data_IF_705674156510
#
_entry.id   IF_705674156510
#
_cell.length_a   1.000
_cell.length_b   1.000
_cell.length_c   1.000
_cell.angle_alpha   90.00
_cell.angle_beta   90.00
_cell.angle_gamma   90.00
#
_symmetry.space_group_name_H-M   'P 1'
#
loop_
_entity.id
_entity.type
_entity.pdbx_description
1 polymer ?
#
# COMPACT_ATOMS: atom_id res chain seq x y z
N UNK A 1 -3.16 30.92 12.50
CA UNK A 1 -2.57 30.07 13.53
C UNK A 1 -1.88 30.14 14.59
N UNK A 2 -2.21 29.47 15.56
CA UNK A 2 -1.58 29.72 16.86
C UNK A 2 -0.92 28.02 17.82
N UNK A 3 0.64 28.25 17.72
CA UNK A 3 1.14 27.00 18.33
C UNK A 3 0.39 27.01 19.64
N UNK A 4 -0.04 26.09 19.63
CA UNK A 4 -0.16 24.91 21.06
C UNK A 4 1.43 24.23 21.81
N UNK A 5 2.13 23.36 20.54
CA UNK A 5 3.31 22.62 21.72
C UNK A 5 4.52 22.73 20.00
N UNK A 6 5.70 22.86 21.06
CA UNK A 6 6.91 22.81 20.55
C UNK A 6 7.60 21.47 20.19
N UNK A 7 7.60 20.66 19.21
CA UNK A 7 7.75 19.41 19.03
C UNK A 7 9.25 19.34 19.12
N UNK A 8 10.19 19.92 17.89
CA UNK A 8 11.28 20.16 18.26
C UNK A 8 11.55 21.77 17.10
N UNK A 9 13.08 21.96 17.03
CA UNK A 9 13.18 23.15 16.38
C UNK A 9 12.71 23.77 15.11
N UNK A 10 12.25 22.54 14.15
CA UNK A 10 11.82 22.55 12.94
C UNK A 10 10.25 21.88 12.85
N UNK A 11 10.04 22.03 13.65
CA UNK A 11 8.16 21.32 13.94
C UNK A 11 7.30 21.68 15.28
N UNK A 12 6.36 22.59 14.43
CA UNK A 12 5.25 22.67 16.10
C UNK A 12 3.65 21.88 15.94
N UNK A 13 2.71 21.63 17.27
CA UNK A 13 2.02 21.67 16.27
C UNK A 13 1.16 23.26 17.18
N UNK A 14 0.08 23.46 16.19
CA UNK A 14 -1.09 24.67 16.28
C UNK A 14 -2.53 24.12 16.14
N UNK A 15 -2.88 25.37 16.28
CA UNK A 15 -4.45 25.09 16.26
C UNK A 15 -4.79 25.87 14.98
N UNK A 16 -5.64 25.42 13.60
CA UNK A 16 -6.03 26.38 13.18
C UNK A 16 -6.90 27.16 13.04
N UNK A 17 -7.38 28.15 12.24
CA UNK A 17 -9.24 29.10 12.28
C UNK A 17 -10.03 28.36 12.84
N UNK A 18 -10.10 27.15 12.29
CA UNK A 18 -11.77 26.31 12.47
C UNK A 18 -11.63 25.45 14.17
N UNK A 19 -10.02 25.90 14.57
CA UNK A 19 -10.01 25.12 15.98
C UNK A 19 -9.33 23.86 15.89
N UNK A 20 -8.80 23.26 14.68
CA UNK A 20 -8.32 21.94 14.89
C UNK A 20 -7.07 21.52 14.86
N UNK A 21 -6.34 20.77 15.57
CA UNK A 21 -4.47 21.15 16.15
C UNK A 21 -4.33 20.29 14.40
N UNK A 22 -3.16 21.13 13.78
CA UNK A 22 -2.74 20.88 12.53
C UNK A 22 -0.59 20.25 13.15
N UNK A 23 -0.30 19.46 12.34
CA UNK A 23 1.09 19.66 12.71
C UNK A 23 1.44 20.50 11.21
N UNK A 24 2.76 21.60 11.54
CA UNK A 24 3.59 22.41 10.95
C UNK A 24 5.31 21.98 10.47
N UNK A 25 5.41 21.80 9.45
CA UNK A 25 6.56 21.70 9.47
C UNK A 25 7.60 23.05 8.40
N UNK A 26 8.98 23.52 9.30
CA UNK A 26 9.66 24.36 8.18
C UNK A 26 11.04 24.29 9.02
N UNK A 27 11.83 25.03 8.17
CA UNK A 27 13.43 24.90 8.99
C UNK A 27 12.86 26.02 10.01
N UNK A 28 13.38 26.27 11.56
CA UNK A 28 13.31 27.12 12.43
C UNK A 28 12.37 27.61 12.96
N UNK A 29 11.22 27.25 12.48
CA UNK A 29 9.64 27.02 13.08
C UNK A 29 9.38 27.15 14.43
N UNK A 30 9.82 26.09 14.88
CA UNK A 30 9.68 26.14 16.80
C UNK A 30 10.91 26.68 17.72
N UNK A 31 12.19 27.34 16.96
CA UNK A 31 13.26 27.46 17.21
C UNK A 31 12.37 29.02 17.79
N UNK A 32 13.03 29.55 18.68
CA UNK A 32 13.33 30.87 19.65
C UNK A 32 11.73 31.35 19.46
N UNK A 33 10.71 30.26 19.88
CA UNK A 33 8.83 30.73 19.59
C UNK A 33 8.52 29.60 20.95
N UNK A 34 7.51 30.31 21.43
CA UNK A 34 6.45 29.85 22.67
C UNK A 34 4.90 29.27 22.28
N UNK A 35 4.81 28.57 23.09
CA UNK A 35 3.09 28.20 23.17
C UNK A 35 2.01 29.32 23.00
N UNK A 36 1.05 29.69 22.59
CA UNK A 36 0.36 30.75 22.43
C UNK A 36 0.65 31.77 21.68
N UNK A 37 1.87 31.85 20.77
CA UNK A 37 2.23 32.55 19.23
C UNK A 37 1.65 32.31 18.12
N UNK A 38 1.93 32.94 17.12
CA UNK A 38 1.41 33.08 16.04
C UNK A 38 2.25 32.16 15.29
N UNK A 39 1.94 31.37 14.68
CA UNK A 39 2.94 30.93 13.34
C UNK A 39 3.08 31.80 12.46
N UNK A 40 4.74 31.88 12.48
CA UNK A 40 5.22 32.46 11.31
C UNK A 40 5.09 31.73 9.64
N UNK A 41 4.18 32.82 9.08
CA UNK A 41 3.48 31.60 7.79
C UNK A 41 4.94 31.80 7.08
N UNK A 42 5.89 32.96 6.94
CA UNK A 42 7.06 32.55 5.80
C UNK A 42 7.69 31.20 6.57
N UNK A 43 7.87 30.68 7.30
CA UNK A 43 9.00 29.45 7.73
C UNK A 43 7.94 28.44 7.42
N UNK A 44 6.90 28.50 7.00
CA UNK A 44 5.77 26.98 6.85
C UNK A 44 6.06 26.41 5.64
N UNK A 45 6.66 25.39 5.40
CA UNK A 45 6.90 24.47 4.37
C UNK A 45 5.32 23.69 4.50
N UNK A 46 5.23 22.77 5.03
CA UNK A 46 4.19 21.97 5.52
C UNK A 46 3.40 21.96 6.51
N UNK A 47 1.69 21.82 5.92
CA UNK A 47 0.77 21.82 7.31
C UNK A 47 0.29 20.41 6.67
N UNK A 48 0.28 19.63 7.97
CA UNK A 48 -0.44 18.14 8.04
C UNK A 48 -1.85 18.58 8.69
N UNK A 49 -2.73 17.97 8.12
CA UNK A 49 -4.45 17.95 8.76
C UNK A 49 -4.21 16.66 8.93
N UNK A 50 -3.84 15.95 9.88
CA UNK A 50 -4.50 14.90 10.56
C UNK A 50 -5.70 15.01 11.08
N UNK A 51 -6.97 14.18 10.87
CA UNK A 51 -8.06 13.81 11.19
C UNK A 51 -7.96 13.06 12.37
N UNK A 52 -7.29 11.79 12.71
CA UNK A 52 -7.41 11.32 13.67
C UNK A 52 -6.48 11.95 14.64
N UNK A 53 -6.85 12.11 16.14
CA UNK A 53 -5.83 12.55 17.10
C UNK A 53 -4.54 11.68 17.84
N UNK A 54 -5.30 10.28 17.50
CA UNK A 54 -4.07 8.97 17.61
C UNK A 54 -2.64 9.00 17.25
N UNK A 55 -3.51 9.73 15.80
CA UNK A 55 -2.71 9.47 14.55
C UNK A 55 -1.48 10.74 14.45
N UNK A 56 -2.27 11.96 14.88
CA UNK A 56 -1.60 13.14 14.84
C UNK A 56 -0.49 12.81 16.36
N UNK A 57 -1.05 12.46 17.46
CA UNK A 57 0.13 12.59 18.55
C UNK A 57 1.48 11.54 18.00
N UNK A 58 1.27 10.21 17.35
CA UNK A 58 2.32 8.97 16.95
C UNK A 58 3.06 9.95 16.21
N UNK A 59 2.76 11.02 15.02
CA UNK A 59 3.09 11.40 14.25
C UNK A 59 3.93 12.39 14.92
N UNK A 60 3.50 13.27 15.53
CA UNK A 60 4.40 14.20 17.03
C UNK A 60 6.02 13.86 17.49
N UNK A 61 5.60 11.91 18.23
CA UNK A 61 6.19 11.46 18.89
C UNK A 61 7.31 11.03 17.49
N UNK A 62 7.22 10.39 16.44
CA UNK A 62 7.94 9.87 15.82
C UNK A 62 9.17 11.16 15.24
N UNK A 63 8.22 12.61 15.19
CA UNK A 63 9.13 13.44 14.16
C UNK A 63 9.64 14.22 15.49
N UNK A 64 9.39 14.44 16.87
CA UNK A 64 10.54 15.05 17.62
C UNK A 64 11.60 14.57 17.90
N UNK A 65 12.10 13.17 17.43
CA UNK A 65 13.81 13.14 17.03
C UNK A 65 14.55 12.83 15.88
N UNK A 66 13.61 13.31 14.27
CA UNK A 66 13.85 12.77 13.55
C UNK A 66 14.89 13.72 12.40
N UNK A 67 15.75 13.93 12.02
CA UNK A 67 16.38 14.50 11.19
C UNK A 67 15.11 15.39 10.70
N UNK A 68 15.01 16.30 10.17
CA UNK A 68 14.46 17.59 9.43
C UNK A 68 14.48 17.19 7.84
N UNK A 69 15.44 16.64 7.84
CA UNK A 69 15.80 16.02 6.16
C UNK A 69 15.00 15.12 5.60
N UNK A 70 14.84 13.91 6.83
CA UNK A 70 14.14 12.74 6.57
C UNK A 70 13.02 12.54 6.53
N UNK A 71 11.86 13.61 7.33
CA UNK A 71 10.82 13.94 6.98
C UNK A 71 10.39 14.59 5.92
N UNK A 72 11.08 15.30 5.24
CA UNK A 72 10.87 16.22 4.14
C UNK A 72 11.17 15.47 3.24
N UNK A 73 12.00 14.63 3.05
CA UNK A 73 11.69 13.28 1.93
C UNK A 73 10.86 12.79 2.52
N UNK A 74 10.34 12.24 3.27
CA UNK A 74 8.91 11.40 3.47
C UNK A 74 7.95 12.30 3.03
N UNK A 75 7.65 13.28 3.30
CA UNK A 75 6.14 14.07 3.22
C UNK A 75 6.39 14.47 1.20
N UNK A 76 7.90 14.33 0.60
CA UNK A 76 8.10 14.56 -0.88
C UNK A 76 7.57 13.32 -1.61
N UNK A 77 8.06 12.09 -1.19
CA UNK A 77 7.43 11.03 -2.01
C UNK A 77 6.01 10.62 -1.57
N UNK A 78 5.56 10.98 -0.66
CA UNK A 78 4.07 10.79 -0.31
C UNK A 78 3.29 11.83 -1.08
N UNK A 79 3.76 13.17 -1.21
CA UNK A 79 3.04 14.15 -1.93
C UNK A 79 3.15 13.86 -3.32
N UNK A 80 4.65 13.89 -3.91
CA UNK A 80 4.64 12.86 -5.47
C UNK A 80 3.26 11.86 -5.84
N UNK A 81 3.18 10.74 -4.89
CA UNK A 81 1.99 9.76 -4.48
C UNK A 81 0.66 10.15 -5.13
N UNK A 82 0.37 11.26 -3.99
CA UNK A 82 -0.71 11.80 -4.33
C UNK A 82 -1.35 12.88 -5.53
N UNK A 83 -0.02 13.52 -5.45
CA UNK A 83 -0.17 14.49 -6.24
C UNK A 83 -0.03 13.65 -8.57
N UNK A 84 0.95 12.95 -8.73
CA UNK A 84 1.41 13.04 -9.78
C UNK A 84 0.48 11.19 -10.17
N UNK A 85 -0.02 10.41 -9.17
CA UNK A 85 -0.39 9.00 -9.35
C UNK A 85 -2.34 9.54 -8.58
N UNK A 86 -2.44 10.43 -8.10
CA UNK A 86 -3.59 10.44 -7.86
C UNK A 86 -4.12 9.21 -7.14
N UNK A 87 -3.13 9.24 -6.02
CA UNK A 87 -3.69 7.79 -5.06
C UNK A 87 -4.19 8.58 -4.11
N UNK A 88 -5.32 7.46 -3.85
CA UNK A 88 -5.87 7.74 -2.20
C UNK A 88 -5.34 7.53 -1.47
N UNK A 89 -4.76 7.55 -0.53
CA UNK A 89 -3.64 7.24 0.56
C UNK A 89 -4.35 7.28 1.89
N UNK A 90 -4.62 6.57 2.50
CA UNK A 90 -5.21 6.26 4.28
C UNK A 90 -3.39 7.36 4.99
N UNK A 91 -3.93 8.31 5.67
CA UNK A 91 -3.01 9.45 6.45
C UNK A 91 -1.84 8.33 7.30
N UNK A 92 -2.70 7.20 7.54
CA UNK A 92 -1.42 6.14 8.29
C UNK A 92 -0.12 6.35 7.92
N UNK A 93 -0.10 6.44 6.20
CA UNK A 93 1.04 6.40 5.83
C UNK A 93 2.15 8.00 5.97
N UNK A 94 1.57 8.75 6.48
CA UNK A 94 2.47 9.74 6.99
C UNK A 94 3.42 9.29 8.46
N UNK A 95 2.77 8.58 9.06
CA UNK A 95 3.66 7.75 10.22
C UNK A 95 4.46 6.67 9.74
N UNK A 96 3.35 5.54 8.84
CA UNK A 96 4.07 4.29 8.54
C UNK A 96 5.67 4.48 7.42
N UNK A 97 5.50 5.25 6.48
CA UNK A 97 6.32 5.57 5.63
C UNK A 97 7.31 6.39 6.24
N UNK A 98 7.45 7.40 7.12
CA UNK A 98 7.87 8.30 7.92
C UNK A 98 9.14 7.71 8.45
N UNK A 99 8.14 6.15 9.31
CA UNK A 99 9.11 6.14 10.20
C UNK A 99 10.33 4.60 9.18
N UNK A 100 9.69 4.33 8.20
CA UNK A 100 9.98 3.27 7.57
C UNK A 100 11.20 4.05 6.89
N UNK A 101 11.36 4.83 6.24
CA UNK A 101 12.12 6.25 5.84
C UNK A 101 13.32 6.38 6.74
N UNK A 102 12.99 6.94 7.62
CA UNK A 102 13.99 7.45 8.58
C UNK A 102 14.92 5.88 9.14
N UNK A 103 13.94 5.18 9.79
CA UNK A 103 14.67 4.04 10.32
C UNK A 103 15.58 3.00 8.89
N UNK A 104 14.99 2.98 7.88
CA UNK A 104 15.80 2.35 6.18
C UNK A 104 17.36 3.09 6.78
N UNK A 105 17.63 4.34 6.45
CA UNK A 105 18.81 5.49 6.29
C UNK A 105 19.43 4.94 7.38
N UNK A 106 18.49 4.88 8.96
CA UNK A 106 19.70 4.43 10.00
C UNK A 106 20.13 2.69 10.06
N UNK A 107 19.60 2.13 9.46
CA UNK A 107 19.94 1.09 9.36
C UNK A 107 20.82 0.64 8.42
N UNK A 108 21.17 1.24 7.06
CA UNK A 108 21.77 1.23 5.55
C UNK A 108 23.32 2.46 6.75
N UNK A 109 22.96 3.31 7.49
CA UNK A 109 24.56 3.77 7.90
C UNK A 109 25.03 3.31 8.59
N UNK A 110 24.18 1.93 9.41
CA UNK A 110 24.87 0.43 10.50
C UNK A 110 25.61 -0.30 9.59
N UNK A 111 25.39 -0.22 8.69
CA UNK A 111 26.15 -1.54 7.05
C UNK A 111 25.35 -2.59 7.20
N UNK A 112 23.95 -2.09 7.74
CA UNK A 112 23.17 -3.48 7.57
C UNK A 112 22.07 -3.04 6.15
N UNK A 113 21.56 -4.05 5.49
CA UNK A 113 21.10 -4.12 4.02
C UNK A 113 19.96 -5.45 4.30
N UNK A 114 19.15 -4.95 4.53
CA UNK A 114 18.01 -6.59 4.40
C UNK A 114 17.52 -6.78 2.86
N UNK A 115 17.17 -7.93 3.03
CA UNK A 115 16.76 -8.48 1.80
C UNK A 115 15.05 -8.53 1.72
N UNK A 116 14.77 -8.71 0.25
CA UNK A 116 13.26 -8.92 0.57
C UNK A 116 12.91 -10.04 -0.03
N UNK A 117 12.68 -11.06 0.27
CA UNK A 117 12.01 -12.52 -0.03
C UNK A 117 11.02 -12.07 -1.15
N UNK A 118 10.00 -11.27 -0.86
CA UNK A 118 8.79 -11.05 -2.05
C UNK A 118 8.94 -10.22 -3.22
N UNK A 119 10.74 -9.48 -3.23
CA UNK A 119 10.64 -8.29 -4.23
C UNK A 119 10.20 -8.92 -5.73
N UNK A 120 10.27 -10.03 -5.96
CA UNK A 120 9.93 -10.48 -7.46
C UNK A 120 8.12 -10.73 -7.56
N UNK A 121 7.66 -10.94 -7.06
CA UNK A 121 6.17 -10.88 -6.46
C UNK A 121 5.64 -9.17 -6.39
N UNK A 122 6.58 -8.35 -5.63
CA UNK A 122 6.01 -7.11 -5.46
C UNK A 122 6.50 -6.55 -6.88
N UNK A 123 7.40 -6.87 -7.81
CA UNK A 123 7.62 -5.95 -8.84
C UNK A 123 6.22 -6.57 -9.86
N UNK A 124 6.13 -7.83 -9.83
CA UNK A 124 4.97 -8.59 -10.46
C UNK A 124 3.37 -8.08 -10.11
N UNK A 125 3.55 -7.61 -9.38
CA UNK A 125 1.80 -7.25 -9.37
C UNK A 125 1.42 -6.17 -8.31
N UNK A 126 2.87 -5.52 -8.04
CA UNK A 126 2.42 -3.78 -7.48
C UNK A 126 3.60 -3.09 -8.55
N UNK A 127 3.47 -3.00 -9.76
CA UNK A 127 4.25 -2.07 -10.68
C UNK A 127 4.02 -0.79 -10.52
N UNK A 128 3.39 -0.57 -10.33
CA UNK A 128 3.02 1.19 -9.97
C UNK A 128 3.74 1.57 -8.52
N UNK A 129 3.58 0.94 -7.91
CA UNK A 129 3.80 0.97 -6.28
C UNK A 129 5.25 0.83 -5.78
N UNK A 130 5.32 -0.35 -6.31
CA UNK A 130 7.47 -0.35 -7.21
C UNK A 130 7.87 0.72 -7.68
N UNK A 131 7.39 1.14 -8.67
CA UNK A 131 8.07 2.44 -9.01
C UNK A 131 7.79 3.24 -8.46
N UNK A 132 7.06 4.17 -7.67
CA UNK A 132 7.17 4.79 -6.14
C UNK A 132 8.03 4.45 -5.29
N UNK A 133 8.64 3.24 -4.77
CA UNK A 133 9.20 3.05 -4.65
C UNK A 133 10.31 3.14 -4.74
N UNK A 134 11.01 2.59 -5.86
CA UNK A 134 12.73 3.25 -6.92
C UNK A 134 12.36 4.28 -7.19
N UNK A 135 11.73 5.59 -7.15
CA UNK A 135 11.45 7.07 -7.50
C UNK A 135 12.06 7.69 -5.61
N UNK A 136 11.63 6.88 -4.34
CA UNK A 136 11.85 7.35 -3.12
C UNK A 136 13.25 6.69 -2.98
N UNK A 137 13.53 5.82 -4.07
CA UNK A 137 15.15 5.41 -3.25
C UNK A 137 15.96 6.26 -3.79
N UNK A 138 15.80 6.71 -4.91
CA UNK A 138 16.14 8.08 -5.51
C UNK A 138 16.58 9.15 -5.18
N UNK A 139 15.26 9.93 -4.88
CA UNK A 139 15.59 10.80 -4.05
C UNK A 139 16.60 10.86 -2.99
N UNK A 140 16.27 9.52 -2.17
CA UNK A 140 17.11 9.61 -1.08
C UNK A 140 18.96 9.24 -1.31
N UNK A 141 19.05 8.81 -2.47
CA UNK A 141 20.36 9.15 -3.41
C UNK A 141 20.54 10.82 -3.18
N UNK A 142 19.68 11.27 -4.26
CA UNK A 142 20.02 12.65 -4.44
C UNK A 142 20.21 13.64 -3.14
N UNK A 143 19.41 13.42 -2.26
CA UNK A 143 19.54 14.35 -0.47
C UNK A 143 20.73 14.06 -0.21
N UNK A 144 20.47 12.63 0.38
CA UNK A 144 21.43 12.31 0.89
C UNK A 144 22.79 11.30 0.88
N UNK A 145 22.91 10.86 -0.56
CA UNK A 145 24.01 10.25 -1.05
C UNK A 145 23.76 8.59 -0.71
N UNK A 146 23.03 8.25 -0.04
CA UNK A 146 22.35 6.87 0.69
C UNK A 146 21.85 6.09 -0.67
N UNK A 147 22.65 5.07 -1.02
CA UNK A 147 22.11 4.68 -1.97
C UNK A 147 21.65 2.99 -1.63
N UNK A 148 20.42 3.23 -1.17
CA UNK A 148 19.37 2.10 -0.96
C UNK A 148 19.55 0.76 -1.88
N UNK A 149 19.31 -0.65 -1.39
CA UNK A 149 19.32 -1.77 -1.98
C UNK A 149 17.84 -0.73 -3.07
N UNK A 150 17.80 -2.17 -3.63
CA UNK A 150 16.71 -2.08 -4.69
C UNK A 150 15.17 -2.59 -3.58
N UNK A 151 15.70 -3.84 -3.05
CA UNK A 151 14.77 -4.54 -1.99
C UNK A 151 13.99 -3.28 -1.28
N UNK A 152 14.70 -2.23 -1.06
CA UNK A 152 13.78 -0.92 -0.22
C UNK A 152 12.70 -0.48 -0.53
N UNK A 153 13.02 -0.32 -2.15
CA UNK A 153 11.80 0.10 -3.23
C UNK A 153 10.46 -0.96 -2.61
N UNK A 154 10.91 -2.24 -2.77
CA UNK A 154 10.14 -3.61 -2.79
C UNK A 154 9.65 -2.89 -0.85
N UNK A 155 9.94 -2.54 -0.04
CA UNK A 155 9.82 -2.88 1.55
C UNK A 155 8.67 -1.09 1.20
N UNK A 156 9.13 -0.12 0.33
CA UNK A 156 8.40 1.09 0.38
C UNK A 156 7.58 1.01 -0.19
N UNK A 157 7.32 0.15 -1.15
CA UNK A 157 6.18 -0.28 -1.79
C UNK A 157 4.70 -0.90 -1.34
N UNK A 158 5.14 -1.73 -0.61
CA UNK A 158 4.34 -2.29 0.65
C UNK A 158 3.46 -0.97 1.17
N UNK A 159 4.10 -0.02 1.88
CA UNK A 159 3.49 0.93 2.61
C UNK A 159 2.37 1.67 1.64
N UNK A 160 2.47 1.67 0.78
CA UNK A 160 1.60 2.17 -0.20
C UNK A 160 0.67 1.39 -0.52
N UNK A 161 0.72 0.40 -1.11
CA UNK A 161 0.07 -1.20 -1.16
C UNK A 161 -1.24 -0.91 0.18
N UNK A 162 -0.47 -0.45 1.34
CA UNK A 162 -1.22 -0.67 2.42
C UNK A 162 -2.24 0.39 3.08
N UNK A 163 -1.40 1.68 2.32
CA UNK A 163 -2.02 2.98 2.51
C UNK A 163 -3.26 3.08 1.44
N UNK A 164 -3.08 2.52 0.26
CA UNK A 164 -4.18 2.47 -0.39
C UNK A 164 -5.09 1.63 -0.22
N UNK A 165 -5.29 0.76 0.17
CA UNK A 165 -5.79 -0.81 0.67
C UNK A 165 -6.94 -0.54 1.94
N UNK A 166 -6.29 0.52 2.68
CA UNK A 166 -6.60 0.40 4.03
C UNK A 166 -6.72 -0.53 5.42
N UNK A 167 -5.58 -0.96 4.95
CA UNK A 167 -5.16 -2.20 5.91
C UNK A 167 -4.15 -2.53 6.96
N UNK A 168 -4.08 -3.66 7.37
CA UNK A 168 -2.55 -3.41 8.00
C UNK A 168 -1.06 -4.12 7.56
N UNK A 169 0.07 -3.58 7.55
CA UNK A 169 1.22 -3.35 6.82
C UNK A 169 1.53 -5.38 6.83
N UNK A 170 0.77 -5.79 7.56
CA UNK A 170 1.07 -7.38 7.85
C UNK A 170 0.17 -8.30 6.89
N UNK A 171 -1.24 -7.49 6.29
CA UNK A 171 -1.82 -7.80 4.77
C UNK A 171 -1.18 -7.45 3.81
N UNK A 172 -0.96 -6.42 3.78
CA UNK A 172 -0.56 -5.98 2.32
C UNK A 172 1.32 -7.11 2.24
N UNK A 173 1.58 -7.54 3.01
CA UNK A 173 3.03 -8.38 3.16
C UNK A 173 2.77 -9.51 2.75
N UNK A 174 1.45 -10.04 3.02
CA UNK A 174 1.25 -11.67 2.79
C UNK A 174 0.49 -11.29 1.45
N UNK A 175 -0.66 -10.15 0.50
CA UNK A 175 -1.04 -10.41 -0.25
C UNK A 175 0.00 -11.12 -1.23
N UNK A 176 0.94 -10.78 -2.01
CA UNK A 176 2.24 -11.18 -3.04
C UNK A 176 2.12 -12.64 -2.81
N UNK A 177 2.46 -13.38 -1.62
CA UNK A 177 2.47 -14.99 -1.59
C UNK A 177 0.85 -15.05 -1.96
N UNK A 178 -0.08 -14.62 -1.31
CA UNK A 178 -1.99 -15.44 -2.04
C UNK A 178 -1.99 -14.98 -3.36
N UNK A 179 -1.44 -13.89 -3.98
CA UNK A 179 -1.16 -14.22 -5.57
C UNK A 179 -0.66 -15.07 -5.96
N UNK A 180 0.45 -15.44 -5.43
CA UNK A 180 1.01 -16.39 -6.30
C UNK A 180 0.80 -18.06 -5.93
N UNK A 181 0.23 -18.26 -4.57
CA UNK A 181 -0.54 -19.49 -4.16
C UNK A 181 -1.92 -20.02 -5.11
N UNK A 182 -2.57 -18.50 -5.08
CA UNK A 182 -3.62 -18.02 -6.32
C UNK A 182 -3.09 -18.98 -7.80
N UNK A 183 -2.30 -18.30 -8.36
CA UNK A 183 -2.26 -18.59 -9.54
C UNK A 183 -1.54 -19.97 -10.14
N UNK A 184 -0.80 -20.95 -8.35
CA UNK A 184 0.06 -21.73 -8.45
C UNK A 184 -1.28 -22.80 -8.99
N UNK A 185 -2.26 -22.60 -7.44
CA UNK A 185 -4.22 -23.20 -7.70
C UNK A 185 -4.34 -23.68 -8.68
N UNK A 186 -4.53 -22.73 -9.78
CA UNK A 186 -5.33 -22.42 -10.94
C UNK A 186 -4.18 -23.10 -11.94
N UNK A 187 -2.64 -23.21 -12.17
CA UNK A 187 -1.78 -23.71 -13.18
C UNK A 187 -2.26 -25.56 -12.68
N UNK A 188 -2.04 -25.26 -11.31
CA UNK A 188 -1.81 -27.20 -11.01
C UNK A 188 -3.18 -27.69 -11.28
N UNK A 189 -4.35 -27.33 -11.46
CA UNK A 189 -5.52 -27.83 -11.18
C UNK A 189 -6.08 -27.86 -12.61
N UNK A 190 -5.58 -27.23 -13.40
CA UNK A 190 -6.22 -27.02 -14.62
C UNK A 190 -5.09 -27.72 -15.48
N UNK A 191 -3.63 -28.07 -15.15
CA UNK A 191 -2.39 -28.29 -15.81
C UNK A 191 -2.40 -27.42 -17.40
N UNK A 192 -2.57 -25.88 -16.75
CA UNK A 192 -2.03 -25.07 -17.91
C UNK A 192 -0.63 -24.14 -17.03
N UNK A 193 0.29 -23.50 -18.43
CA UNK A 193 0.67 -22.46 -17.99
C UNK A 193 -0.11 -21.21 -18.30
N UNK A 194 0.48 -19.92 -17.74
CA UNK A 194 0.27 -18.39 -18.01
C UNK A 194 0.86 -17.79 -19.63
N UNK A 195 0.17 -17.80 -19.99
CA UNK A 195 0.98 -16.54 -21.04
C UNK A 195 0.88 -15.01 -20.27
N UNK A 196 1.90 -14.57 -19.52
CA UNK A 196 2.00 -13.48 -18.30
C UNK A 196 1.70 -12.27 -19.42
N UNK A 197 2.07 -12.70 -21.08
CA UNK A 197 1.82 -10.96 -21.62
C UNK A 197 0.39 -10.80 -22.31
N UNK A 198 -0.62 -11.93 -21.94
CA UNK A 198 -1.87 -11.94 -22.52
C UNK A 198 -2.80 -11.08 -21.93
N UNK A 199 -3.52 -10.03 -22.29
CA UNK A 199 -4.95 -8.99 -22.04
C UNK A 199 -5.31 -10.17 -20.72
N UNK A 200 -5.45 -11.83 -21.04
CA UNK A 200 -6.71 -12.51 -20.41
C UNK A 200 -5.75 -12.43 -19.00
N UNK A 201 -4.62 -13.02 -18.86
CA UNK A 201 -3.79 -12.98 -17.90
C UNK A 201 -4.08 -12.08 -16.68
N UNK A 202 -3.85 -10.58 -17.67
CA UNK A 202 -3.67 -9.62 -16.76
C UNK A 202 -4.65 -9.15 -16.31
N UNK A 203 -6.00 -8.98 -16.85
CA UNK A 203 -7.67 -9.48 -16.65
C UNK A 203 -7.38 -9.71 -15.26
N UNK A 204 -6.99 -11.28 -15.44
CA UNK A 204 -7.24 -12.18 -14.23
C UNK A 204 -6.61 -12.03 -12.53
N UNK A 205 -5.33 -11.67 -12.85
CA UNK A 205 -4.51 -10.88 -11.76
C UNK A 205 -5.15 -9.54 -11.45
N UNK A 206 -5.54 -8.89 -12.07
CA UNK A 206 -6.16 -7.90 -11.94
C UNK A 206 -7.63 -7.89 -10.99
N UNK A 207 -8.34 -8.63 -11.48
CA UNK A 207 -9.41 -9.29 -11.23
C UNK A 207 -9.18 -10.13 -9.56
N UNK A 208 -8.45 -11.00 -9.20
CA UNK A 208 -7.98 -11.29 -7.98
C UNK A 208 -7.47 -10.41 -6.95
N UNK A 209 -6.79 -9.46 -7.93
CA UNK A 209 -5.84 -8.26 -7.12
C UNK A 209 -7.09 -7.37 -6.44
N UNK A 210 -8.31 -7.14 -7.01
CA UNK A 210 -9.62 -6.44 -6.53
C UNK A 210 -10.29 -7.23 -5.85
N UNK A 211 -10.58 -8.79 -6.08
CA UNK A 211 -11.23 -9.73 -4.77
C UNK A 211 -10.26 -9.54 -3.43
N UNK A 212 -8.93 -9.53 -3.61
CA UNK A 212 -8.16 -9.82 -2.60
C UNK A 212 -8.36 -8.71 -1.31
N UNK A 213 -8.34 -7.55 -2.14
CA UNK A 213 -8.67 -5.98 -1.90
C UNK A 213 -10.01 -5.94 -1.13
N UNK A 214 -11.04 -6.32 -1.31
CA UNK A 214 -12.62 -6.49 -0.85
C UNK A 214 -12.67 -6.93 0.29
N UNK A 215 -12.15 -8.47 -0.15
CA UNK A 215 -11.69 -9.38 1.92
C UNK A 215 -11.24 -8.74 2.57
N UNK A 216 -9.96 -8.33 2.65
CA UNK A 216 -9.33 -7.08 3.29
C UNK A 216 -10.09 -6.24 3.47
N UNK A 217 -11.08 -5.29 2.74
CA UNK A 217 -12.04 -3.89 3.42
C UNK A 217 -12.86 -4.66 3.92
N UNK A 218 -13.06 -5.77 4.04
CA UNK A 218 -14.51 -6.19 4.49
C UNK A 218 -15.93 -5.88 3.49
N UNK A 219 -15.60 -5.73 2.48
CA UNK A 219 -16.48 -4.72 1.08
C UNK A 219 -16.83 -6.19 -0.24
N UNK A 220 -16.73 -7.32 0.61
CA UNK A 220 -17.21 -8.71 -0.12
C UNK A 220 -18.88 -8.31 -1.45
N UNK A 221 -18.75 -8.60 -1.96
CA UNK A 221 -20.21 -8.85 -2.80
C UNK A 221 -21.41 -9.92 -2.46
N UNK A 222 -22.50 -8.96 -2.47
CA UNK A 222 -23.85 -9.78 -1.69
C UNK A 222 -24.03 -10.91 -2.16
N UNK A 223 -24.36 -11.92 -1.21
CA UNK A 223 -24.49 -12.96 -1.69
C UNK A 223 -26.24 -12.90 -2.66
N UNK A 224 -26.01 -12.54 -4.03
CA UNK A 224 -27.11 -12.30 -5.27
C UNK A 224 -27.17 -13.37 -6.35
N UNK A 225 -27.87 -13.79 -6.07
CA UNK A 225 -28.47 -14.54 -8.09
C UNK A 225 -27.59 -15.80 -8.14
N UNK A 226 -28.39 -17.12 -7.97
CA UNK A 226 -27.58 -18.40 -7.85
C UNK A 226 -27.40 -18.60 -9.36
N UNK A 227 -28.44 -18.40 -10.31
CA UNK A 227 -28.69 -18.90 -11.54
C UNK A 227 -27.59 -18.68 -12.48
N UNK A 228 -26.27 -17.50 -12.54
CA UNK A 228 -25.31 -17.12 -12.84
C UNK A 228 -24.08 -18.42 -12.62
N UNK A 229 -24.64 -18.77 -11.01
CA UNK A 229 -23.37 -19.70 -10.48
C UNK A 229 -23.81 -21.20 -11.33
N UNK A 230 -24.47 -21.03 -11.12
CA UNK A 230 -25.68 -22.40 -11.71
C UNK A 230 -24.91 -22.66 -12.80
N UNK A 231 -25.11 -21.80 -14.06
CA UNK A 231 -24.91 -21.85 -15.52
C UNK A 231 -23.48 -22.05 -15.46
N UNK A 232 -22.59 -21.31 -15.30
CA UNK A 232 -21.48 -21.80 -14.82
C UNK A 232 -21.01 -23.16 -14.54
N UNK A 233 -21.52 -23.49 -13.41
CA UNK A 233 -21.01 -25.07 -13.12
C UNK A 233 -21.47 -25.54 -14.05
N UNK A 234 -22.61 -26.08 -14.87
CA UNK A 234 -22.94 -26.70 -15.61
C UNK A 234 -21.96 -26.88 -16.98
N UNK A 235 -21.79 -25.23 -17.29
CA UNK A 235 -21.23 -25.04 -18.75
C UNK A 235 -19.58 -25.60 -18.84
N UNK A 236 -18.98 -24.99 -17.38
CA UNK A 236 -17.39 -25.06 -17.34
C UNK A 236 -17.29 -25.66 -15.75
N UNK A 237 -17.15 -26.91 -15.75
CA UNK A 237 -17.56 -27.48 -14.08
C UNK A 237 -16.30 -27.67 -13.80
N UNK A 238 -14.87 -27.59 -14.79
CA UNK A 238 -14.07 -27.65 -14.36
C UNK A 238 -13.24 -26.55 -13.65
N UNK A 239 -13.22 -25.37 -14.34
CA UNK A 239 -13.24 -23.74 -14.08
C UNK A 239 -13.88 -23.47 -13.00
N UNK A 240 -15.58 -23.62 -12.89
CA UNK A 240 -16.03 -23.57 -11.51
C UNK A 240 -15.21 -24.34 -10.32
N UNK A 241 -15.31 -25.53 -10.39
CA UNK A 241 -14.36 -26.20 -9.32
C UNK A 241 -12.84 -25.78 -9.20
N UNK A 242 -12.38 -24.99 -9.86
CA UNK A 242 -10.91 -24.82 -9.74
C UNK A 242 -11.33 -23.46 -8.83
N UNK A 243 -12.58 -22.80 -9.09
CA UNK A 243 -12.92 -20.91 -8.33
C UNK A 243 -13.07 -21.38 -7.52
N UNK A 244 -13.73 -22.85 -6.83
CA UNK A 244 -14.10 -22.91 -5.56
C UNK A 244 -12.88 -23.72 -4.37
N UNK A 245 -12.12 -23.81 -5.15
CA UNK A 245 -11.05 -24.89 -4.54
C UNK A 245 -9.78 -22.77 -4.18
N UNK A 246 -10.16 -22.17 -5.08
CA UNK A 246 -9.02 -20.81 -4.87
C UNK A 246 -9.83 -20.10 -3.85
N UNK A 247 -11.22 -19.92 -4.02
CA UNK A 247 -12.10 -18.96 -2.96
C UNK A 247 -11.59 -19.82 -1.38
N UNK A 248 -11.73 -21.00 -1.31
CA UNK A 248 -11.73 -21.81 -0.28
C UNK A 248 -10.21 -21.69 0.62
N UNK A 249 -9.03 -21.30 -0.36
CA UNK A 249 -7.67 -21.06 0.12
C UNK A 249 -7.61 -19.81 0.37
N UNK A 250 -8.41 -18.73 -0.06
CA UNK A 250 -8.12 -17.22 0.39
C UNK A 250 -9.18 -17.21 1.78
N UNK A 251 -10.48 -18.16 1.71
CA UNK A 251 -10.98 -18.34 3.24
C UNK A 251 -10.54 -18.99 4.48
N UNK A 252 -9.36 -19.90 4.12
CA UNK A 252 -8.66 -20.53 5.15
C UNK A 252 -7.40 -19.44 5.52
N UNK A 253 -7.07 -18.52 4.68
CA UNK A 253 -6.15 -17.71 4.92
C UNK A 253 -6.13 -16.10 5.39
N UNK A 254 -7.57 -15.88 5.01
CA UNK A 254 -8.07 -14.80 5.55
C UNK A 254 -9.17 -14.47 6.68
N UNK A 255 -9.40 -15.86 7.20
CA UNK A 255 -10.72 -16.08 8.24
C UNK A 255 -12.23 -15.55 7.36
N UNK A 256 -12.15 -15.27 6.09
CA UNK A 256 -13.46 -14.41 5.58
C UNK A 256 -14.44 -15.29 4.95
N UNK A 257 -15.25 -15.60 4.30
CA UNK A 257 -16.16 -16.12 3.76
C UNK A 257 -16.58 -15.48 1.96
N UNK A 258 -16.35 -15.99 1.40
CA UNK A 258 -16.30 -15.77 -0.13
C UNK A 258 -17.47 -15.87 -0.21
N UNK A 259 -18.29 -14.61 -1.22
CA UNK A 259 -19.71 -15.01 -1.50
C UNK A 259 -19.76 -15.78 -3.39
N UNK A 260 -21.14 -16.51 -3.36
CA UNK A 260 -20.75 -17.12 -4.72
C UNK A 260 -21.18 -16.12 -5.66
N UNK A 261 -21.16 -15.41 -5.94
CA UNK A 261 -20.91 -14.23 -6.62
C UNK A 261 -19.37 -13.91 -7.11
N UNK A 262 -18.54 -13.53 -6.02
CA UNK A 262 -17.03 -13.62 -6.32
C UNK A 262 -16.46 -14.97 -7.17
N UNK A 263 -17.08 -16.19 -6.40
CA UNK A 263 -17.03 -17.40 -7.13
C UNK A 263 -17.05 -17.68 -8.48
N UNK A 264 -18.15 -17.08 -8.70
CA UNK A 264 -18.89 -17.37 -10.12
C UNK A 264 -17.96 -15.87 -10.88
N UNK A 265 -17.67 -14.97 -10.73
CA UNK A 265 -16.52 -14.15 -11.19
C UNK A 265 -15.18 -14.81 -11.29
N UNK A 266 -14.48 -15.10 -10.27
CA UNK A 266 -13.60 -15.84 -10.39
C UNK A 266 -13.17 -16.94 -11.41
N UNK A 267 -14.65 -17.50 -11.73
CA UNK A 267 -14.10 -18.87 -12.72
C UNK A 267 -14.36 -18.01 -14.11
N UNK A 268 -15.12 -16.82 -14.39
CA UNK A 268 -15.00 -16.69 -15.98
C UNK A 268 -13.77 -16.09 -16.14
N UNK A 269 -13.07 -15.41 -15.14
CA UNK A 269 -11.76 -15.33 -15.02
C UNK A 269 -11.01 -16.01 -15.82
N UNK A 270 -10.75 -17.14 -14.77
CA UNK A 270 -10.19 -18.51 -15.18
C UNK A 270 -10.92 -19.06 -15.94
N UNK A 271 -11.69 -19.15 -17.05
CA UNK A 271 -12.27 -20.17 -17.94
C UNK A 271 -11.83 -18.84 -19.01
N UNK A 272 -11.53 -17.68 -19.00
CA UNK A 272 -10.98 -16.98 -20.02
C UNK A 272 -9.41 -17.05 -20.19
N UNK A 273 -8.46 -16.75 -19.22
CA UNK A 273 -7.51 -17.59 -19.13
C UNK A 273 -6.72 -19.22 -19.53
N UNK A 274 -7.82 -19.64 -19.77
CA UNK A 274 -7.74 -20.95 -19.83
C UNK A 274 -7.91 -21.56 -21.41
N UNK A 275 -8.63 -20.48 -22.31
CA UNK A 275 -8.78 -20.24 -23.54
C UNK A 275 -7.72 -20.62 -24.79
N UNK A 276 -6.91 -19.92 -23.85
CA UNK A 276 -5.59 -19.30 -24.91
C UNK A 276 -4.99 -20.85 -25.33
N UNK A 277 -4.76 -21.85 -24.79
CA UNK A 277 -4.44 -23.62 -25.16
C UNK A 277 -5.52 -23.80 -26.07
N UNK A 278 -6.52 -23.62 -26.27
CA UNK A 278 -7.65 -24.48 -27.22
C UNK A 278 -7.74 -24.30 -28.41
N UNK A 279 -7.04 -22.86 -28.90
CA UNK A 279 -6.90 -22.59 -30.14
C UNK A 279 -5.31 -22.77 -30.57
N UNK A 280 -4.86 -23.75 -30.30
CA UNK A 280 -3.91 -23.80 -30.72
C UNK A 280 -3.69 -25.89 -31.25
#
# INVERSE_FOLDING_TARGET
>A
MVIEKIINNNIVSAFDETGREVVIMGRGIGFGTKPGREVAQQKIEKIFKIKSQSLAEQFKELLANMPLEHAQISNDIISYAKSHLKLKLNQSIYVTLTDHINFAIERYSQGIKPENALLWEIKRFYQQEYQLGKYAVDIIWERLHIALPDDEAGFIALHFVNAEYGTDIRDALNFPNLMKDILDIVKSELGIEFDEGSLHYERFVTHVKFLLQRVYRKELLPNEENELAEMMQMKYPKEYACSRQVAKYIEDATNSKISGEEIMYLSIHIRRVTMVENEK
#
